data_IF_833924378592
#
_entry.id   IF_833924378592
#
_cell.length_a   1.000
_cell.length_b   1.000
_cell.length_c   1.000
_cell.angle_alpha   90.00
_cell.angle_beta   90.00
_cell.angle_gamma   90.00
#
_symmetry.space_group_name_H-M   'P 1'
#
loop_
_entity.id
_entity.type
_entity.pdbx_description
1 polymer ?
#
# COMPACT_ATOMS: atom_id res chain seq x y z
N UNK A 1 -15.06 -4.96 -9.54
CA UNK A 1 -15.59 -3.89 -8.67
C UNK A 1 -15.85 -1.98 -8.87
N UNK A 2 -16.55 -1.79 -8.98
CA UNK A 2 -17.26 -0.46 -9.82
C UNK A 2 -16.21 0.84 -8.79
N UNK A 3 -15.79 1.79 -9.37
CA UNK A 3 -15.05 3.05 -9.11
C UNK A 3 -15.55 3.40 -7.99
N UNK A 4 -16.75 3.67 -7.72
CA UNK A 4 -17.53 3.43 -6.19
C UNK A 4 -17.44 3.40 -5.57
N UNK A 5 -17.49 1.68 -5.03
CA UNK A 5 -17.79 0.54 -4.06
C UNK A 5 -16.17 0.44 -3.77
N UNK A 6 -15.05 0.81 -4.72
CA UNK A 6 -13.70 1.01 -4.24
C UNK A 6 -13.54 2.18 -3.35
N UNK A 7 -13.83 3.17 -3.75
CA UNK A 7 -13.87 4.45 -2.90
C UNK A 7 -14.49 4.24 -1.89
N UNK A 8 -15.68 3.85 -1.56
CA UNK A 8 -16.52 3.33 -0.31
C UNK A 8 -15.98 2.31 0.53
N UNK A 9 -14.94 1.43 0.37
CA UNK A 9 -14.07 0.77 1.48
C UNK A 9 -13.02 1.81 1.85
N UNK A 10 -12.41 2.08 0.76
CA UNK A 10 -11.07 2.76 1.20
C UNK A 10 -11.38 4.10 1.98
N UNK A 11 -12.49 5.13 1.99
CA UNK A 11 -12.98 5.50 2.54
C UNK A 11 -13.69 5.84 4.20
N UNK A 12 -14.12 4.62 4.34
CA UNK A 12 -14.57 4.17 5.85
C UNK A 12 -13.38 4.29 6.75
N UNK A 13 -13.88 4.44 8.28
CA UNK A 13 -12.67 5.18 8.74
C UNK A 13 -11.48 4.38 9.32
N UNK A 14 -11.45 2.86 9.75
CA UNK A 14 -10.60 2.02 9.40
C UNK A 14 -9.92 1.71 8.09
N UNK A 15 -10.07 2.15 7.08
CA UNK A 15 -9.69 2.25 6.01
C UNK A 15 -8.82 3.13 5.83
N UNK A 16 -9.34 4.34 6.22
CA UNK A 16 -8.35 6.06 6.40
C UNK A 16 -7.81 5.61 6.95
N UNK A 17 -8.00 4.95 8.64
CA UNK A 17 -6.70 4.86 9.31
C UNK A 17 -5.22 4.00 9.12
N UNK A 18 -5.75 3.36 8.38
CA UNK A 18 -5.06 1.79 7.82
C UNK A 18 -4.03 3.05 6.29
N UNK A 19 -4.57 3.52 5.54
CA UNK A 19 -3.99 3.85 4.69
C UNK A 19 -3.28 5.52 5.22
N UNK A 20 -3.46 6.15 6.53
CA UNK A 20 -2.62 6.56 7.24
C UNK A 20 -1.18 6.33 7.79
N UNK A 21 -1.36 4.99 8.03
CA UNK A 21 0.34 4.10 8.07
C UNK A 21 1.33 4.03 6.92
N UNK A 22 2.51 4.16 7.83
CA UNK A 22 3.66 4.40 6.87
C UNK A 22 4.05 2.95 6.26
N UNK A 23 3.82 1.97 6.43
CA UNK A 23 4.28 0.60 5.98
C UNK A 23 3.20 -0.24 5.32
N UNK A 24 3.13 -0.37 3.83
CA UNK A 24 2.48 -1.61 3.27
C UNK A 24 3.39 -3.08 2.93
N UNK A 25 3.03 -3.49 2.38
CA UNK A 25 3.30 -5.46 1.76
C UNK A 25 3.17 -5.53 0.39
N UNK A 26 4.33 -4.62 -0.36
CA UNK A 26 4.10 -4.71 -1.87
C UNK A 26 4.11 -6.02 -2.48
N UNK A 27 2.98 -6.61 -3.27
CA UNK A 27 3.35 -7.91 -3.71
C UNK A 27 3.23 -7.90 -5.31
N UNK A 28 4.04 -8.09 -6.22
CA UNK A 28 4.06 -8.07 -7.43
C UNK A 28 5.21 -9.43 -8.11
N UNK A 29 4.83 -9.19 -9.26
CA UNK A 29 5.46 -10.73 -10.32
C UNK A 29 6.77 -10.12 -10.53
N UNK A 30 7.94 -10.96 -10.07
CA UNK A 30 9.21 -10.87 -10.67
C UNK A 30 9.37 -11.63 -12.46
N UNK A 31 10.14 -11.09 -12.99
CA UNK A 31 10.77 -11.44 -14.15
C UNK A 31 10.83 -12.72 -14.79
N UNK A 32 11.27 -13.57 -13.36
CA UNK A 32 11.22 -14.65 -13.47
C UNK A 32 9.96 -15.56 -13.49
N UNK A 33 9.04 -14.74 -13.38
CA UNK A 33 7.47 -15.19 -13.21
C UNK A 33 7.07 -15.26 -11.59
N UNK A 34 7.93 -15.61 -10.87
CA UNK A 34 7.68 -16.08 -9.18
C UNK A 34 7.23 -14.48 -8.66
N UNK A 35 6.61 -15.05 -7.72
CA UNK A 35 5.71 -13.75 -6.53
C UNK A 35 7.24 -13.09 -5.79
N UNK A 36 6.61 -11.84 -5.51
CA UNK A 36 7.58 -11.35 -4.53
C UNK A 36 6.73 -10.68 -3.81
N UNK A 37 6.85 -10.31 -2.14
CA UNK A 37 6.23 -9.45 -1.49
C UNK A 37 7.67 -8.69 -0.36
N UNK A 38 7.33 -7.37 -0.34
CA UNK A 38 8.24 -6.38 0.11
C UNK A 38 7.50 -5.81 1.16
N UNK A 39 7.83 -5.11 2.34
CA UNK A 39 7.49 -3.98 2.93
C UNK A 39 8.04 -2.82 2.41
N UNK A 40 7.41 -1.77 2.18
CA UNK A 40 7.76 -0.45 1.34
C UNK A 40 6.98 0.92 1.88
N UNK A 41 7.50 1.85 2.44
CA UNK A 41 6.95 2.87 2.73
C UNK A 41 6.16 3.32 1.68
N UNK A 42 4.77 4.34 2.13
CA UNK A 42 4.23 4.54 1.21
C UNK A 42 2.89 5.87 2.27
N UNK A 43 2.64 6.60 0.77
CA UNK A 43 1.88 7.63 0.73
C UNK A 43 0.30 7.40 0.25
N UNK A 44 -0.72 7.70 0.87
CA UNK A 44 -2.05 7.71 0.20
C UNK A 44 -2.39 9.35 0.06
N UNK A 45 -2.58 9.62 -1.42
CA UNK A 45 -2.69 11.14 -1.53
C UNK A 45 -4.27 11.33 -2.50
N UNK A 46 -5.48 10.77 -1.96
CA UNK A 46 -6.29 10.67 -1.12
C UNK A 46 -7.27 9.65 -2.71
N UNK A 47 -6.40 9.19 -3.77
CA UNK A 47 -6.80 8.51 -4.81
C UNK A 47 -5.75 7.44 -5.04
N UNK A 48 -4.47 7.72 -4.87
CA UNK A 48 -3.70 6.46 -5.10
C UNK A 48 -2.74 6.37 -4.45
N UNK A 49 -2.11 5.34 -4.28
CA UNK A 49 -0.83 4.40 -3.20
C UNK A 49 0.20 5.02 -4.26
N UNK A 50 1.21 5.86 -3.32
CA UNK A 50 2.55 6.20 -4.02
C UNK A 50 3.78 5.46 -2.95
N UNK A 51 4.45 5.24 -3.71
CA UNK A 51 5.56 4.85 -3.08
C UNK A 51 7.04 5.44 -4.25
N UNK A 52 7.95 5.61 -3.29
CA UNK A 52 8.95 5.83 -3.58
C UNK A 52 10.00 4.97 -3.56
N UNK A 53 11.16 5.02 -4.98
CA UNK A 53 12.24 3.66 -4.90
C UNK A 53 13.24 4.47 -5.32
N UNK A 54 14.66 3.55 -5.59
CA UNK A 54 15.48 3.79 -6.10
C UNK A 54 15.31 3.24 -7.56
N UNK A 55 16.23 4.50 -8.41
CA UNK A 55 16.06 4.36 -10.19
C UNK A 55 16.62 2.57 -10.65
N UNK A 56 17.72 1.73 -9.23
CA UNK A 56 17.95 0.40 -9.48
C UNK A 56 17.48 -0.52 -9.22
N UNK A 57 16.14 0.25 -8.69
CA UNK A 57 15.16 -1.29 -7.84
C UNK A 57 15.00 -2.53 -8.50
N UNK A 58 14.80 -3.60 -8.13
CA UNK A 58 14.63 -4.95 -9.03
C UNK A 58 13.05 -4.78 -9.45
N UNK A 59 12.59 -4.71 -8.72
CA UNK A 59 11.00 -4.41 -8.96
C UNK A 59 10.71 -3.66 -10.34
N UNK A 60 11.55 -2.34 -10.11
CA UNK A 60 11.21 -1.38 -11.63
C UNK A 60 10.99 -2.56 -12.83
N UNK A 61 11.82 -3.09 -13.52
CA UNK A 61 11.75 -3.82 -14.89
C UNK A 61 10.59 -4.45 -15.18
N UNK A 62 10.26 -5.03 -13.56
CA UNK A 62 9.52 -6.69 -13.46
C UNK A 62 7.96 -5.47 -13.34
N UNK A 63 7.48 -4.46 -12.77
CA UNK A 63 6.73 -3.98 -13.19
C UNK A 63 6.78 -2.89 -14.37
N UNK A 64 7.27 -2.80 -14.88
CA UNK A 64 7.16 -2.72 -16.70
C UNK A 64 6.18 -3.14 -17.37
N UNK A 65 6.94 -4.29 -17.05
CA UNK A 65 6.19 -6.29 -17.89
C UNK A 65 4.95 -6.20 -17.09
N UNK A 66 4.27 -6.40 -15.80
CA UNK A 66 3.47 -6.76 -15.65
C UNK A 66 3.09 -5.48 -14.36
N UNK A 67 2.16 -4.95 -14.53
CA UNK A 67 1.86 -3.56 -13.97
C UNK A 67 1.16 -4.09 -12.43
N UNK A 68 0.41 -4.99 -12.66
CA UNK A 68 -0.60 -5.72 -11.75
C UNK A 68 0.60 -5.80 -10.35
N UNK A 69 -0.78 -5.58 -9.42
CA UNK A 69 0.22 -5.47 -8.01
C UNK A 69 -0.66 -5.64 -6.80
N UNK A 70 -1.01 -6.49 -5.86
CA UNK A 70 -1.58 -6.42 -4.67
C UNK A 70 -0.97 -5.64 -3.40
N UNK A 71 -1.56 -4.68 -2.62
CA UNK A 71 -0.76 -4.71 -1.50
C UNK A 71 -2.12 -4.93 -0.23
N UNK A 72 -0.96 -5.25 0.92
CA UNK A 72 -1.70 -5.70 2.40
C UNK A 72 -1.36 -4.33 3.61
N UNK A 73 -2.22 -3.68 3.84
CA UNK A 73 -1.80 -3.05 5.19
C UNK A 73 -2.83 -3.08 6.03
N UNK A 74 -2.13 -3.60 7.29
CA UNK A 74 -2.71 -4.32 8.42
C UNK A 74 -1.81 -4.10 9.47
N UNK A 75 -2.72 -4.13 10.83
CA UNK A 75 -2.68 -4.27 12.31
C UNK A 75 -2.57 -5.60 13.23
N UNK A 76 -0.82 -5.74 13.79
CA UNK A 76 -0.85 -6.84 14.45
C UNK A 76 -2.04 -7.15 15.34
N UNK A 77 -2.45 -6.24 16.36
CA UNK A 77 -3.10 -6.02 17.48
C UNK A 77 -4.65 -6.79 17.14
N UNK A 78 -5.02 -7.88 18.23
CA UNK A 78 -6.52 -8.08 18.04
C UNK A 78 -7.51 -7.04 18.69
N UNK A 79 -8.78 -7.53 17.73
CA UNK A 79 -9.01 -7.74 16.00
C UNK A 79 -7.82 -7.02 15.23
N UNK A 80 -7.33 -7.68 14.22
CA UNK A 80 -6.71 -6.95 13.45
C UNK A 80 -7.31 -6.75 12.26
N UNK A 81 -6.97 -4.91 11.63
CA UNK A 81 -7.79 -4.32 10.89
C UNK A 81 -6.75 -4.81 9.85
N UNK A 82 -7.42 -5.08 8.46
CA UNK A 82 -6.29 -5.56 7.09
C UNK A 82 -7.20 -4.39 6.33
N UNK A 83 -6.36 -4.32 5.44
CA UNK A 83 -6.87 -3.48 4.20
C UNK A 83 -5.88 -4.21 3.15
N UNK A 84 -6.83 -4.56 2.10
CA UNK A 84 -6.34 -5.42 1.41
C UNK A 84 -6.35 -4.70 0.00
N UNK A 85 -5.70 -4.65 -0.93
CA UNK A 85 -6.00 -3.83 -2.45
C UNK A 85 -5.19 -4.37 -3.53
N UNK A 86 -5.69 -4.37 -4.44
CA UNK A 86 -5.23 -4.97 -6.03
C UNK A 86 -5.25 -3.43 -6.96
N UNK A 87 -4.17 -3.13 -7.53
CA UNK A 87 -4.20 -1.98 -8.47
C UNK A 87 -3.01 -2.33 -9.97
N UNK A 88 -3.19 -1.59 -10.52
CA UNK A 88 -2.23 -0.98 -11.82
C UNK A 88 -1.28 -0.33 -11.07
N UNK A 89 -0.13 -0.73 -11.37
CA UNK A 89 1.33 0.41 -11.16
C UNK A 89 1.72 0.98 -12.36
N UNK A 90 2.06 2.34 -12.04
CA UNK A 90 2.65 3.52 -12.87
C UNK A 90 4.02 3.79 -12.40
N UNK A 91 4.66 3.49 -13.23
CA UNK A 91 6.46 4.00 -12.69
C UNK A 91 6.58 5.72 -13.72
N UNK A 92 6.75 6.19 -12.49
CA UNK A 92 6.73 7.88 -13.08
C UNK A 92 7.98 7.78 -12.06
N UNK A 93 8.94 8.32 -12.99
CA UNK A 93 10.06 8.87 -12.99
C UNK A 93 10.59 10.39 -12.50
N UNK A 94 11.84 10.70 -11.43
CA UNK A 94 11.11 12.64 -11.39
C UNK A 94 12.46 12.85 -10.95
N UNK A 95 13.01 13.50 -11.25
CA UNK A 95 14.05 14.19 -11.28
C UNK A 95 14.15 15.07 -9.46
N UNK A 96 15.37 14.12 -8.67
CA UNK A 96 15.73 14.35 -7.68
C UNK A 96 14.62 13.69 -6.82
N UNK A 97 14.14 14.08 -5.40
CA UNK A 97 13.50 13.38 -4.33
C UNK A 97 12.30 13.70 -4.42
N UNK A 98 11.35 12.88 -4.80
CA UNK A 98 9.32 12.90 -4.48
C UNK A 98 9.72 14.12 -3.20
N UNK A 99 8.39 14.51 -2.99
CA UNK A 99 7.80 15.31 -2.19
C UNK A 99 7.25 13.96 -1.00
N UNK A 100 6.90 13.01 -1.17
CA UNK A 100 6.49 11.37 -0.58
C UNK A 100 7.38 11.36 0.14
N UNK A 101 8.63 11.10 -0.35
CA UNK A 101 9.36 10.24 0.10
C UNK A 101 10.18 11.31 1.24
N UNK A 102 10.27 12.12 1.09
CA UNK A 102 10.64 13.34 2.60
C UNK A 102 9.22 13.68 3.45
N UNK A 103 8.24 12.90 3.13
CA UNK A 103 7.06 13.15 3.73
C UNK A 103 7.33 12.94 5.37
N UNK A 104 7.49 13.63 6.42
CA UNK A 104 7.00 13.20 7.81
C UNK A 104 6.44 11.54 8.39
N UNK A 105 6.97 10.79 8.24
CA UNK A 105 6.29 9.60 8.50
C UNK A 105 6.55 9.03 9.82
N UNK A 106 5.40 8.50 10.73
CA UNK A 106 5.01 8.05 12.03
C UNK A 106 6.18 7.48 12.61
N UNK A 107 6.93 6.85 11.86
CA UNK A 107 8.04 5.63 12.49
C UNK A 107 9.06 6.48 12.90
N UNK A 108 9.60 7.65 11.39
CA UNK A 108 10.49 8.15 12.11
C UNK A 108 10.93 9.19 12.39
N UNK A 109 10.89 8.94 14.44
CA UNK A 109 11.88 9.98 15.14
C UNK A 109 13.01 11.02 14.91
N UNK A 110 13.17 11.92 14.37
CA UNK A 110 14.08 12.71 14.34
C UNK A 110 13.88 14.08 14.44
N UNK A 111 14.78 14.62 15.37
CA UNK A 111 15.28 16.18 15.64
C UNK A 111 15.08 17.11 14.90
N UNK A 112 14.90 18.10 14.25
CA UNK A 112 15.38 18.91 13.12
C UNK A 112 16.57 19.15 12.95
N UNK A 113 18.11 18.60 13.38
CA UNK A 113 19.38 18.94 13.58
C UNK A 113 19.36 17.44 12.47
N UNK A 114 18.64 16.02 13.08
CA UNK A 114 19.25 15.06 12.26
C UNK A 114 18.49 14.75 10.92
N UNK A 115 17.13 15.66 10.64
CA UNK A 115 16.36 16.01 9.30
C UNK A 115 17.27 16.83 8.59
N UNK A 116 18.23 17.38 9.04
CA UNK A 116 19.02 17.98 8.02
C UNK A 116 19.92 17.39 7.31
N UNK A 117 20.61 16.78 8.24
CA UNK A 117 21.53 15.52 7.78
C UNK A 117 21.14 14.55 7.11
N UNK A 118 20.32 13.74 7.57
CA UNK A 118 19.12 12.71 6.76
C UNK A 118 18.93 13.03 5.63
N UNK A 119 18.27 14.58 5.65
CA UNK A 119 17.78 14.65 4.31
C UNK A 119 19.29 14.96 3.21
N UNK A 120 20.44 15.87 3.37
CA UNK A 120 21.65 15.35 3.37
C UNK A 120 22.39 14.48 2.25
N UNK A 121 22.25 13.48 3.19
CA UNK A 121 22.92 12.08 2.89
C UNK A 121 21.72 11.05 1.80
N UNK A 122 20.43 11.51 2.28
CA UNK A 122 19.26 11.01 0.78
C UNK A 122 19.69 11.97 -0.42
N UNK A 123 20.06 13.17 -0.91
CA UNK A 123 20.23 13.80 -1.74
C UNK A 123 21.33 13.13 -2.34
N UNK A 124 22.44 12.80 -1.42
CA UNK A 124 23.77 12.41 -1.94
C UNK A 124 23.60 11.30 -2.89
N UNK A 125 22.87 10.04 -1.87
CA UNK A 125 22.54 8.98 -2.68
C UNK A 125 21.68 8.62 -4.03
N UNK A 126 20.49 9.63 -4.06
CA UNK A 126 19.35 9.64 -5.05
C UNK A 126 19.98 10.45 -5.96
N UNK A 127 20.71 11.20 -6.21
CA UNK A 127 21.32 12.38 -6.54
C UNK A 127 20.81 12.75 -8.41
N UNK A 128 20.47 11.14 -8.47
CA UNK A 128 20.18 10.92 -10.13
C UNK A 128 19.05 11.25 -9.93
N UNK A 129 17.64 11.17 -8.98
CA UNK A 129 16.69 10.92 -8.61
C UNK A 129 15.96 10.14 -8.49
N UNK A 130 14.45 9.59 -8.12
CA UNK A 130 14.30 8.20 -7.60
C UNK A 130 12.55 8.24 -9.07
N UNK A 131 12.03 7.32 -8.45
CA UNK A 131 11.00 6.13 -9.22
C UNK A 131 9.52 6.30 -8.18
N UNK A 132 8.75 7.26 -8.53
CA UNK A 132 7.15 7.21 -7.96
C UNK A 132 6.90 5.55 -8.44
N UNK A 133 5.99 4.38 -7.61
CA UNK A 133 5.54 3.56 -7.85
C UNK A 133 4.02 4.12 -7.49
N UNK A 134 3.28 4.65 -8.34
CA UNK A 134 1.85 4.99 -8.24
C UNK A 134 0.96 4.22 -8.91
N UNK A 135 0.25 3.53 -7.55
CA UNK A 135 -0.64 2.42 -7.68
C UNK A 135 -1.97 2.72 -7.73
N UNK A 136 -2.89 2.63 -8.91
CA UNK A 136 -4.46 3.30 -8.62
C UNK A 136 -4.95 2.01 -8.45
N UNK A 137 -5.86 1.94 -7.36
CA UNK A 137 -6.38 0.58 -6.65
C UNK A 137 -7.79 0.53 -7.94
N UNK A 138 -7.60 -1.12 -8.12
CA UNK A 138 -8.71 -1.71 -8.89
C UNK A 138 -9.62 -2.83 -8.15
N UNK A 139 -9.50 -2.80 -7.36
CA UNK A 139 -10.24 -3.68 -5.83
C UNK A 139 -9.91 -3.29 -4.81
N UNK A 140 -10.65 -3.54 -3.41
CA UNK A 140 -10.16 -2.83 -2.38
C UNK A 140 -11.24 -3.97 -1.11
N UNK A 141 -10.52 -4.69 -0.27
CA UNK A 141 -11.73 -5.31 1.04
C UNK A 141 -10.97 -4.56 2.06
N UNK A 142 -11.88 -3.82 2.78
CA UNK A 142 -11.79 -4.24 4.24
C UNK A 142 -12.24 -5.57 5.04
N UNK A 143 -11.24 -5.72 6.23
CA UNK A 143 -11.55 -6.75 6.96
C UNK A 143 -10.92 -6.27 8.30
N UNK A 144 -11.85 -5.70 9.63
CA UNK A 144 -11.87 -5.41 10.94
C UNK A 144 -12.45 -6.35 12.19
N UNK A 145 -13.08 -7.65 11.53
CA UNK A 145 -14.02 -8.72 12.21
C UNK A 145 -14.56 -7.88 13.23
N UNK A 146 -15.56 -6.62 12.96
CA UNK A 146 -16.30 -5.98 13.68
C UNK A 146 -17.19 -5.95 12.76
N UNK A 147 -17.14 -5.32 11.64
CA UNK A 147 -18.37 -4.61 10.50
C UNK A 147 -17.94 -5.47 9.40
N UNK A 148 -17.10 -6.22 8.93
CA UNK A 148 -16.86 -6.73 7.78
C UNK A 148 -15.79 -7.99 8.43
N UNK A 149 -16.11 -9.22 7.51
CA UNK A 149 -15.48 -10.63 7.52
C UNK A 149 -14.41 -10.72 6.43
N UNK A 150 -13.80 -11.71 6.38
CA UNK A 150 -13.24 -12.95 5.52
C UNK A 150 -14.47 -12.84 4.89
N UNK A 151 -14.28 -13.06 3.52
CA UNK A 151 -15.70 -13.62 2.73
C UNK A 151 -16.11 -15.00 3.07
N UNK A 152 -15.34 -15.78 2.97
CA UNK A 152 -15.19 -17.30 3.28
C UNK A 152 -15.88 -17.54 5.02
N UNK A 153 -15.61 -16.34 5.65
CA UNK A 153 -16.48 -16.58 7.06
C UNK A 153 -17.79 -16.02 6.48
N UNK A 154 -18.23 -15.21 6.10
CA UNK A 154 -19.51 -14.08 5.37
C UNK A 154 -19.86 -15.50 5.03
N UNK A 155 -20.01 -16.15 4.14
CA UNK A 155 -20.87 -17.45 3.36
C UNK A 155 -21.03 -18.24 5.12
N UNK A 156 -19.89 -18.93 5.39
CA UNK A 156 -19.92 -19.74 6.70
C UNK A 156 -21.32 -19.40 7.56
N UNK A 157 -21.08 -18.37 7.97
CA UNK A 157 -22.03 -17.37 8.59
C UNK A 157 -23.68 -17.22 8.27
N UNK A 158 -23.52 -16.76 6.63
CA UNK A 158 -24.79 -17.12 6.38
C UNK A 158 -25.67 -18.83 6.39
N UNK A 159 -24.52 -19.60 5.63
CA UNK A 159 -25.19 -21.00 5.93
C UNK A 159 -25.78 -21.54 7.14
N UNK A 160 -25.09 -21.03 8.54
CA UNK A 160 -25.16 -21.19 9.53
C UNK A 160 -26.64 -20.85 9.85
N UNK A 161 -27.04 -20.13 9.55
CA UNK A 161 -27.94 -18.76 9.82
C UNK A 161 -29.29 -19.51 8.67
N UNK A 162 -29.08 -20.10 7.83
CA UNK A 162 -30.17 -20.72 7.04
C UNK A 162 -30.22 -22.12 7.41
N UNK A 163 -29.64 -22.61 8.10
CA UNK A 163 -30.00 -23.93 8.87
C UNK A 163 -30.76 -23.43 10.26
N UNK A 164 -30.16 -23.00 10.69
CA UNK A 164 -31.01 -22.08 11.68
C UNK A 164 -32.63 -21.50 11.82
N UNK A 165 -33.18 -21.15 10.88
CA UNK A 165 -34.43 -20.88 10.34
C UNK A 165 -34.84 -21.57 9.13
N UNK A 166 -34.46 -22.77 8.24
CA UNK A 166 -35.12 -23.71 7.85
C UNK A 166 -35.39 -24.78 8.65
#
# INVERSE_FOLDING_TARGET
>A
MQPNEIAEVLNRPIGRELLARDLTRLAYVAKDGTPRNVPIGFTWNGSQIVMCTSKNAPKLPALRENPAVALTIDTEVHPPKILLIRGRAELDFVDGIPDEYLGATSTYEMTPEQRVEWEAEVRSLYHDGMVRIVVTPTWAKLIDFETTLPSAVEELVRQREERQHG
#
